data_IF_092045002127
#
_entry.id   IF_092045002127
#
_cell.length_a   1.000
_cell.length_b   1.000
_cell.length_c   1.000
_cell.angle_alpha   90.00
_cell.angle_beta   90.00
_cell.angle_gamma   90.00
#
_symmetry.space_group_name_H-M   'P 1'
#
loop_
_entity.id
_entity.type
_entity.pdbx_description
1 polymer ?
#
# COMPACT_ATOMS: atom_id res chain seq x y z
N UNK A 1 11.64 -25.90 21.94
CA UNK A 1 11.93 -24.95 22.44
C UNK A 1 11.39 -23.68 21.82
N UNK A 2 10.13 -23.16 22.35
CA UNK A 2 9.56 -21.65 21.33
C UNK A 2 10.78 -20.80 21.74
N UNK A 3 11.68 -20.52 20.47
CA UNK A 3 11.90 -19.08 20.58
C UNK A 3 11.21 -18.06 20.58
N UNK A 4 10.63 -17.42 21.72
CA UNK A 4 9.90 -16.20 22.00
C UNK A 4 11.06 -14.89 21.38
N UNK A 5 10.70 -14.73 19.60
CA UNK A 5 11.18 -13.55 19.48
C UNK A 5 10.65 -12.32 20.01
N UNK A 6 11.67 -11.59 20.82
CA UNK A 6 11.57 -10.55 21.13
C UNK A 6 11.38 -9.23 20.00
N UNK A 7 10.06 -9.03 20.12
CA UNK A 7 10.03 -7.93 19.04
C UNK A 7 10.59 -7.43 19.47
N UNK A 8 10.81 -6.12 18.64
CA UNK A 8 11.91 -5.18 18.77
C UNK A 8 11.07 -4.17 19.23
N UNK A 9 11.44 -2.88 19.72
CA UNK A 9 9.87 -1.73 20.28
C UNK A 9 9.99 -1.17 19.38
N UNK A 10 10.43 -1.10 18.11
CA UNK A 10 10.69 -0.52 16.80
C UNK A 10 9.02 -0.96 15.98
N UNK A 11 8.81 -2.53 16.19
CA UNK A 11 8.10 -3.27 15.30
C UNK A 11 6.27 -2.68 15.63
N UNK A 12 6.10 -2.52 16.39
CA UNK A 12 4.78 -1.91 16.85
C UNK A 12 4.16 -0.75 16.85
N UNK A 13 5.05 0.37 16.84
CA UNK A 13 4.72 1.14 16.16
C UNK A 13 4.75 1.48 14.53
N UNK A 14 5.74 1.08 14.00
CA UNK A 14 5.65 0.73 12.32
C UNK A 14 4.22 -0.33 12.26
N UNK A 15 3.69 -0.96 12.63
CA UNK A 15 2.88 -2.32 12.80
C UNK A 15 1.47 -1.16 12.92
N UNK A 16 1.41 -0.23 13.66
CA UNK A 16 0.35 0.25 14.32
C UNK A 16 -0.21 1.43 13.25
N UNK A 17 1.18 1.92 12.73
CA UNK A 17 0.83 2.98 11.46
C UNK A 17 0.86 2.13 10.15
N UNK A 18 0.78 0.83 10.12
CA UNK A 18 0.68 0.16 8.66
C UNK A 18 -1.03 -0.54 8.65
N UNK A 19 -1.35 -0.68 10.20
CA UNK A 19 -2.67 -0.97 10.35
C UNK A 19 -3.74 -0.12 10.21
N UNK A 20 -3.56 2.00 10.65
CA UNK A 20 -4.35 2.68 10.42
C UNK A 20 -4.25 3.22 8.67
N UNK A 21 -3.23 2.95 8.34
CA UNK A 21 -3.01 2.91 6.75
C UNK A 21 -4.27 1.97 6.09
N UNK A 22 -3.92 0.48 6.28
CA UNK A 22 -4.56 -0.49 5.73
C UNK A 22 -6.07 -0.22 6.59
N UNK A 23 -6.64 0.36 7.18
CA UNK A 23 -7.70 0.39 7.81
C UNK A 23 -8.16 1.76 7.11
N UNK A 24 -7.51 2.89 6.72
CA UNK A 24 -8.14 4.00 6.45
C UNK A 24 -8.32 3.62 4.45
N UNK A 25 -7.42 2.82 4.00
CA UNK A 25 -7.77 2.63 2.71
C UNK A 25 -9.27 1.23 2.40
N UNK A 26 -9.60 0.43 3.50
CA UNK A 26 -10.85 -0.19 3.83
C UNK A 26 -11.47 -0.04 4.05
N UNK A 27 -11.78 1.57 4.95
CA UNK A 27 -13.03 2.14 4.79
C UNK A 27 -13.10 3.66 3.34
N UNK A 28 -12.36 3.48 2.64
CA UNK A 28 -12.66 4.25 1.52
C UNK A 28 -13.24 3.13 0.64
N UNK A 29 -12.70 1.36 0.42
CA UNK A 29 -13.07 0.61 -0.14
C UNK A 29 -14.58 0.34 0.36
N UNK A 30 -14.71 0.40 1.38
CA UNK A 30 -16.25 -0.22 1.71
C UNK A 30 -17.42 0.80 2.13
N UNK A 31 -17.05 1.97 2.41
CA UNK A 31 -17.93 3.05 2.45
C UNK A 31 -18.09 3.87 1.41
N UNK A 32 -17.20 4.28 0.45
CA UNK A 32 -16.95 5.33 0.10
C UNK A 32 -17.14 4.50 -1.55
N UNK A 33 -16.88 3.37 -1.57
CA UNK A 33 -17.04 2.42 -2.91
C UNK A 33 -16.09 2.89 -3.96
N UNK A 34 -14.18 3.04 -3.32
CA UNK A 34 -13.32 3.53 -3.72
C UNK A 34 -13.82 4.89 -4.45
N UNK A 35 -14.60 5.72 -3.83
CA UNK A 35 -14.56 7.02 -4.67
C UNK A 35 -14.08 7.93 -3.68
N UNK A 36 -12.88 8.72 -3.82
CA UNK A 36 -12.10 9.75 -2.50
C UNK A 36 -11.87 10.73 -3.83
N UNK A 37 -11.78 12.16 -3.11
CA UNK A 37 -11.10 13.21 -3.99
C UNK A 37 -9.59 13.24 -4.19
N UNK A 38 -9.11 13.31 -5.36
CA UNK A 38 -7.97 13.70 -5.41
C UNK A 38 -6.95 14.41 -3.93
N UNK A 39 -7.52 15.17 -3.46
CA UNK A 39 -7.04 16.09 -2.44
C UNK A 39 -7.03 15.63 -1.07
N UNK A 40 -8.17 14.96 -0.78
CA UNK A 40 -8.20 13.34 0.11
C UNK A 40 -7.19 12.55 0.19
N UNK A 41 -7.00 11.68 -1.10
CA UNK A 41 -5.93 10.72 -1.08
C UNK A 41 -4.56 11.19 -1.25
N UNK A 42 -4.95 12.40 -1.74
CA UNK A 42 -2.75 13.03 -1.55
C UNK A 42 -2.79 13.23 -0.12
N UNK A 43 -3.89 13.38 0.83
CA UNK A 43 -3.27 13.75 2.55
C UNK A 43 -3.31 12.72 2.97
N UNK A 44 -3.89 11.65 2.35
CA UNK A 44 -4.23 9.99 2.97
C UNK A 44 -2.44 9.65 2.89
N UNK A 45 -2.14 9.62 1.56
CA UNK A 45 -0.67 9.28 1.16
C UNK A 45 0.31 9.97 1.67
N UNK A 46 0.48 11.33 1.63
CA UNK A 46 1.17 12.23 2.12
C UNK A 46 1.62 11.93 3.66
N UNK A 47 0.66 11.97 3.99
CA UNK A 47 0.46 11.83 5.99
C UNK A 47 1.21 10.84 6.06
N UNK A 48 0.80 9.65 5.69
CA UNK A 48 1.29 8.19 5.21
C UNK A 48 3.05 8.23 5.42
N UNK A 49 3.22 8.53 4.26
CA UNK A 49 4.23 8.87 3.90
C UNK A 49 5.63 9.65 4.87
N UNK A 50 5.14 11.06 5.36
CA UNK A 50 5.64 11.72 6.34
C UNK A 50 5.68 11.02 7.82
N UNK A 51 4.49 10.30 8.11
CA UNK A 51 4.49 9.74 9.22
C UNK A 51 5.84 8.34 9.64
N UNK A 52 6.06 7.34 8.71
CA UNK A 52 6.53 6.72 8.13
C UNK A 52 8.25 7.00 8.47
N UNK A 53 8.42 8.33 7.60
CA UNK A 53 9.92 8.77 7.33
C UNK A 53 10.38 9.62 8.48
N UNK A 54 9.43 9.91 9.25
CA UNK A 54 9.37 10.85 10.42
C UNK A 54 9.96 9.97 11.13
N UNK A 55 8.93 8.83 11.20
CA UNK A 55 9.33 7.87 12.45
C UNK A 55 11.10 6.89 11.94
N UNK A 56 11.39 6.58 11.06
CA UNK A 56 12.51 6.30 9.99
C UNK A 56 13.75 7.26 10.77
N UNK A 57 13.55 8.85 10.73
CA UNK A 57 14.45 9.59 11.01
C UNK A 57 14.94 9.77 12.44
N UNK A 58 13.64 9.64 13.25
CA UNK A 58 14.01 9.66 14.69
C UNK A 58 14.95 8.08 15.08
N UNK A 59 14.67 7.47 14.51
CA UNK A 59 14.84 5.66 14.83
C UNK A 59 15.10 4.74 14.13
N UNK A 60 16.56 5.33 13.06
CA UNK A 60 17.03 4.61 12.02
C UNK A 60 17.11 3.22 11.97
N UNK A 61 18.18 2.81 13.32
CA UNK A 61 18.70 1.52 13.97
C UNK A 61 17.50 0.84 13.70
N UNK A 62 16.55 1.00 15.06
CA UNK A 62 15.19 0.28 14.99
C UNK A 62 14.22 -0.06 13.91
N UNK A 63 13.89 0.47 12.95
CA UNK A 63 13.36 0.72 11.75
C UNK A 63 14.49 -0.34 10.93
N UNK A 64 15.57 0.14 11.03
CA UNK A 64 16.14 -0.58 10.10
C UNK A 64 16.38 -2.67 10.42
N UNK A 65 15.90 -2.61 11.86
CA UNK A 65 15.83 -4.06 12.10
C UNK A 65 14.45 -4.46 11.74
N UNK A 66 13.32 -3.44 11.91
CA UNK A 66 12.11 -4.19 11.77
C UNK A 66 11.63 -4.43 10.30
N UNK A 67 12.44 -3.67 9.27
CA UNK A 67 12.18 -4.06 7.65
C UNK A 67 13.08 -5.21 7.80
N UNK A 68 14.32 -5.43 8.05
CA UNK A 68 15.12 -6.49 8.15
C UNK A 68 13.84 -7.53 8.50
N UNK A 69 13.45 -7.68 9.85
CA UNK A 69 12.18 -8.82 10.18
C UNK A 69 11.01 -8.88 9.54
N UNK A 70 10.44 -8.09 8.67
CA UNK A 70 9.58 -7.58 7.71
C UNK A 70 9.08 -9.11 7.01
N UNK A 71 9.92 -9.10 6.25
CA UNK A 71 9.52 -10.58 4.84
C UNK A 71 9.21 -11.87 5.40
N UNK A 72 9.86 -12.15 6.80
CA UNK A 72 9.06 -13.11 7.56
C UNK A 72 8.16 -13.08 8.84
N UNK A 73 7.63 -11.85 8.53
CA UNK A 73 6.13 -11.66 9.73
C UNK A 73 5.42 -12.09 9.81
N UNK A 74 4.91 -12.77 10.18
CA UNK A 74 3.97 -13.62 10.21
C UNK A 74 2.79 -12.39 10.48
N UNK A 75 2.37 -11.71 11.45
CA UNK A 75 1.22 -10.85 11.87
C UNK A 75 0.77 -9.60 10.84
N UNK A 76 1.86 -9.08 10.06
CA UNK A 76 1.27 -8.41 9.21
C UNK A 76 1.20 -9.32 7.89
N UNK A 77 2.01 -9.92 7.47
CA UNK A 77 1.27 -11.00 6.16
C UNK A 77 -0.14 -11.37 6.67
N UNK A 78 -0.40 -12.03 7.35
CA UNK A 78 -2.03 -12.15 7.33
C UNK A 78 -2.96 -11.07 7.18
N UNK A 79 -2.72 -9.80 8.04
CA UNK A 79 -3.34 -8.33 8.00
C UNK A 79 -3.47 -8.09 6.38
N UNK A 80 -1.98 -8.05 5.71
CA UNK A 80 -2.11 -7.28 4.83
C UNK A 80 -2.87 -8.44 3.40
N UNK A 81 -3.01 -10.11 3.73
CA UNK A 81 -3.28 -10.53 2.88
C UNK A 81 -5.01 -10.50 2.99
N UNK A 82 -5.19 -10.40 4.34
CA UNK A 82 -6.79 -10.83 4.43
C UNK A 82 -7.62 -9.43 4.04
N UNK A 83 -6.79 -8.73 4.19
CA UNK A 83 -7.11 -6.79 3.85
C UNK A 83 -7.22 -6.66 2.93
N UNK A 84 -6.09 -7.39 2.11
CA UNK A 84 -6.50 -7.55 0.25
C UNK A 84 -7.01 -8.36 -0.24
N UNK A 85 -7.38 -9.14 -0.02
CA UNK A 85 -8.64 -10.41 -0.66
C UNK A 85 -9.85 -9.75 0.00
N UNK A 86 -10.18 -9.30 1.04
CA UNK A 86 -11.39 -8.59 1.64
C UNK A 86 -11.77 -7.61 0.51
N UNK A 87 -10.93 -6.44 0.36
CA UNK A 87 -11.10 -5.28 -0.61
C UNK A 87 -11.12 -5.84 -1.84
N UNK A 88 -10.54 -6.50 -2.49
CA UNK A 88 -10.38 -7.12 -3.94
C UNK A 88 -11.70 -7.98 -4.33
N UNK A 89 -12.08 -9.07 -3.31
CA UNK A 89 -13.47 -9.56 -3.15
C UNK A 89 -15.09 -8.05 -3.14
N UNK A 90 -14.40 -7.21 -2.59
CA UNK A 90 -15.63 -6.03 -2.35
C UNK A 90 -15.23 -5.09 -4.02
N UNK A 91 -14.62 -5.42 -4.25
CA UNK A 91 -14.48 -4.77 -5.45
C UNK A 91 -15.00 -5.66 -7.10
N UNK A 92 -15.44 -6.93 -6.70
CA UNK A 92 -15.73 -7.70 -7.55
C UNK A 92 -17.13 -7.60 -7.25
N UNK A 93 -17.41 -6.61 -5.88
CA UNK A 93 -19.19 -6.86 -5.73
C UNK A 93 -19.35 -5.72 -6.76
N UNK A 94 -19.02 -4.53 -6.32
CA UNK A 94 -19.24 -3.10 -6.49
C UNK A 94 -19.13 -3.10 -8.35
N UNK A 95 -18.12 -3.97 -9.09
CA UNK A 95 -17.84 -3.67 -10.30
C UNK A 95 -19.60 -4.09 -11.17
N UNK A 96 -19.14 -3.43 -11.93
CA UNK A 96 -21.03 -4.18 -13.25
C UNK A 96 -19.93 -5.26 -13.98
N UNK A 97 -20.50 -6.12 -13.97
CA UNK A 97 -20.07 -7.17 -14.80
C UNK A 97 -21.26 -7.97 -15.56
N UNK A 98 -21.66 -7.26 -16.58
CA UNK A 98 -23.30 -7.20 -17.20
C UNK A 98 -23.23 -8.43 -17.98
N UNK A 99 -21.54 -8.78 -18.34
CA UNK A 99 -21.56 -10.16 -19.40
C UNK A 99 -21.22 -11.19 -18.45
N UNK A 100 -20.64 -10.86 -17.54
CA UNK A 100 -20.37 -12.25 -16.25
C UNK A 100 -21.38 -12.44 -14.96
N UNK A 101 -22.42 -11.90 -14.99
CA UNK A 101 -23.78 -12.14 -13.57
C UNK A 101 -23.42 -13.53 -12.93
N UNK A 102 -23.35 -14.51 -14.09
CA UNK A 102 -23.40 -15.94 -13.84
C UNK A 102 -21.72 -16.69 -13.14
N UNK A 103 -21.26 -15.70 -13.77
CA UNK A 103 -19.52 -16.31 -12.89
C UNK A 103 -18.89 -15.72 -11.97
N UNK A 104 -20.17 -14.54 -11.36
CA UNK A 104 -19.54 -13.19 -10.07
C UNK A 104 -19.08 -14.26 -8.56
N UNK A 105 -20.36 -15.28 -8.90
CA UNK A 105 -20.06 -16.37 -7.72
C UNK A 105 -18.82 -16.81 -7.62
N UNK A 106 -18.93 -17.57 -8.43
CA UNK A 106 -17.46 -18.38 -9.11
C UNK A 106 -15.67 -17.64 -8.62
N UNK A 107 -16.30 -16.20 -9.34
CA UNK A 107 -15.14 -15.41 -8.63
C UNK A 107 -14.48 -15.28 -7.06
N UNK A 108 -16.19 -15.07 -6.51
CA UNK A 108 -15.91 -15.01 -5.32
C UNK A 108 -15.11 -16.62 -4.54
N UNK A 109 -15.61 -17.15 -5.01
CA UNK A 109 -14.83 -18.35 -4.31
C UNK A 109 -13.96 -19.02 -4.56
N UNK A 110 -13.17 -18.20 -5.97
CA UNK A 110 -12.31 -18.84 -6.13
C UNK A 110 -11.01 -17.66 -5.80
N UNK A 111 -11.03 -16.69 -6.01
CA UNK A 111 -10.46 -15.87 -5.36
C UNK A 111 -10.28 -15.76 -3.83
N UNK A 112 -11.62 -15.69 -2.59
CA UNK A 112 -11.27 -15.98 -1.90
C UNK A 112 -10.73 -16.73 -1.60
N UNK A 113 -10.68 -18.58 -1.71
CA UNK A 113 -10.11 -19.90 -1.73
C UNK A 113 -8.41 -19.91 -1.76
N UNK A 114 -8.16 -18.86 -2.94
CA UNK A 114 -6.61 -18.10 -3.08
C UNK A 114 -6.08 -17.61 -1.89
N UNK A 115 -6.97 -16.05 -1.40
CA UNK A 115 -6.52 -15.45 -0.49
C UNK A 115 -6.26 -16.03 0.74
N UNK A 116 -7.09 -16.75 1.28
CA UNK A 116 -7.51 -17.53 2.30
C UNK A 116 -5.98 -19.07 2.33
N UNK A 117 -5.99 -19.64 1.35
CA UNK A 117 -5.51 -20.70 0.85
C UNK A 117 -3.66 -19.93 0.91
N UNK A 118 -3.55 -18.76 0.35
CA UNK A 118 -2.26 -18.45 0.25
C UNK A 118 -1.88 -18.28 2.35
N UNK A 119 -2.53 -17.97 2.99
CA UNK A 119 -2.06 -17.51 4.26
C UNK A 119 -1.88 -19.06 5.48
N UNK A 120 -2.39 -20.54 4.25
CA UNK A 120 -2.19 -21.52 4.75
C UNK A 120 -1.21 -21.93 4.31
N UNK A 121 -0.66 -21.81 3.41
CA UNK A 121 0.28 -23.51 2.04
C UNK A 121 1.41 -21.85 1.57
N UNK A 122 1.45 -20.66 1.80
CA UNK A 122 2.30 -20.12 1.45
C UNK A 122 2.72 -19.01 2.08
N UNK A 123 3.26 -19.63 3.46
CA UNK A 123 3.44 -18.88 4.51
C UNK A 123 4.85 -18.14 4.55
N UNK A 124 5.98 -18.48 3.58
CA UNK A 124 7.17 -18.35 2.89
C UNK A 124 6.73 -16.99 2.42
N UNK A 125 7.29 -16.04 3.17
CA UNK A 125 7.31 -14.59 2.21
C UNK A 125 5.73 -14.35 2.51
N UNK A 126 4.44 -14.10 3.19
CA UNK A 126 3.43 -14.22 2.65
C UNK A 126 3.10 -12.63 3.27
N UNK A 127 3.86 -11.73 4.11
CA UNK A 127 3.85 -10.45 4.53
C UNK A 127 4.72 -9.70 3.05
N UNK A 128 5.44 -10.53 2.16
CA UNK A 128 5.51 -9.42 0.88
C UNK A 128 4.35 -9.61 0.02
N UNK A 129 4.35 -11.17 -0.25
CA UNK A 129 2.86 -11.01 -1.32
C UNK A 129 1.76 -10.38 -0.58
N UNK A 130 1.36 -10.65 0.43
CA UNK A 130 0.01 -9.40 1.10
C UNK A 130 0.28 -8.24 0.78
N UNK A 131 1.80 -7.58 0.82
CA UNK A 131 1.50 -6.11 0.47
C UNK A 131 1.91 -6.00 -1.18
N UNK A 132 2.22 -6.87 -1.88
CA UNK A 132 2.45 -6.81 -2.83
C UNK A 132 0.68 -7.07 -3.37
N UNK A 133 -0.11 -7.51 -3.22
CA UNK A 133 -1.22 -7.70 -3.82
C UNK A 133 -2.24 -6.33 -3.00
N UNK A 134 -1.99 -5.73 -1.83
CA UNK A 134 -2.33 -4.63 -1.48
C UNK A 134 -1.69 -3.33 -2.14
N UNK A 135 -0.98 -3.72 -2.52
CA UNK A 135 0.03 -2.05 -3.64
C UNK A 135 -0.56 -2.14 -4.74
N UNK A 136 -1.12 -3.14 -5.11
CA UNK A 136 -1.88 -3.37 -6.35
C UNK A 136 -3.65 -2.94 -6.40
N UNK A 137 -4.05 -3.21 -5.41
CA UNK A 137 -5.11 -2.29 -5.14
C UNK A 137 -4.99 -1.08 -4.88
N UNK A 138 -4.49 -0.29 -3.88
CA UNK A 138 -3.46 0.93 -4.15
C UNK A 138 -3.28 1.46 -5.20
N UNK A 139 -3.01 0.79 -6.02
CA UNK A 139 -2.48 1.71 -7.58
C UNK A 139 -3.70 1.77 -8.22
N UNK A 140 -4.79 1.13 -8.27
CA UNK A 140 -5.91 1.14 -8.88
C UNK A 140 -6.60 2.16 -7.85
N UNK A 141 -6.97 2.66 -6.94
CA UNK A 141 -7.05 3.22 -6.03
C UNK A 141 -6.90 4.83 -7.02
N UNK A 142 -5.75 4.66 -6.80
CA UNK A 142 -4.74 5.85 -7.23
C UNK A 142 -4.87 6.55 -8.73
N UNK A 143 -5.17 5.31 -9.84
CA UNK A 143 -5.33 5.72 -10.89
C UNK A 143 -6.55 5.74 -11.22
N UNK A 144 -7.77 5.76 -10.44
CA UNK A 144 -8.77 5.48 -10.72
C UNK A 144 -9.82 6.67 -10.01
N UNK A 145 -9.05 7.37 -9.01
CA UNK A 145 -8.66 8.55 -8.20
C UNK A 145 -8.63 9.75 -9.41
N UNK A 146 -7.51 9.66 -9.71
CA UNK A 146 -7.32 10.10 -11.29
C UNK A 146 -7.78 10.42 -12.03
N UNK A 147 -8.45 9.13 -12.93
CA UNK A 147 -9.46 9.46 -13.66
C UNK A 147 -10.48 9.60 -13.44
N UNK A 148 -11.19 10.25 -12.27
CA UNK A 148 -12.23 10.64 -12.13
C UNK A 148 -12.24 11.91 -11.76
N UNK A 149 -10.83 12.67 -11.11
CA UNK A 149 -11.03 13.81 -11.46
C UNK A 149 -10.47 14.44 -13.06
N UNK A 150 -9.85 13.58 -13.88
CA UNK A 150 -10.00 13.85 -15.24
C UNK A 150 -11.54 13.83 -15.80
N UNK A 151 -12.44 13.34 -15.57
CA UNK A 151 -13.83 13.22 -15.95
C UNK A 151 -14.77 14.52 -15.52
N UNK A 152 -14.29 14.94 -14.15
CA UNK A 152 -15.28 15.84 -13.61
C UNK A 152 -14.85 17.19 -13.88
N UNK A 153 -13.43 17.85 -14.15
CA UNK A 153 -13.35 18.70 -14.37
C UNK A 153 -13.30 19.38 -15.52
N UNK A 154 -13.32 20.35 -15.91
CA UNK A 154 -12.80 20.95 -17.53
C UNK A 154 -11.56 21.08 -17.47
N UNK A 155 -11.42 21.03 -18.70
CA UNK A 155 -9.83 20.79 -19.04
C UNK A 155 -8.87 22.44 -18.80
N UNK A 156 -9.34 23.35 -19.10
CA UNK A 156 -9.04 24.80 -18.78
C UNK A 156 -8.27 24.83 -17.02
N UNK A 157 -9.31 24.21 -16.13
CA UNK A 157 -8.57 24.00 -14.91
C UNK A 157 -7.76 23.14 -14.09
N UNK A 158 -7.75 21.87 -15.31
CA UNK A 158 -7.08 20.45 -15.07
C UNK A 158 -5.64 20.79 -14.56
N UNK A 159 -4.90 20.66 -13.20
CA UNK A 159 -3.89 20.34 -13.23
C UNK A 159 -2.80 19.43 -13.07
N UNK A 160 -1.73 19.97 -14.14
CA UNK A 160 -1.03 18.96 -14.85
C UNK A 160 -0.21 18.12 -14.08
N UNK A 161 -0.21 18.91 -12.57
CA UNK A 161 0.40 17.73 -11.28
C UNK A 161 -0.59 16.84 -10.98
N UNK A 162 -1.59 16.44 -11.61
CA UNK A 162 -2.22 14.97 -11.42
C UNK A 162 -1.78 13.91 -12.35
N UNK A 163 -0.72 14.41 -13.19
CA UNK A 163 0.51 13.39 -13.78
C UNK A 163 0.84 12.44 -12.92
N UNK A 164 1.67 13.32 -11.65
CA UNK A 164 2.38 12.58 -10.31
C UNK A 164 1.32 11.15 -9.80
N UNK A 165 0.39 11.55 -9.66
CA UNK A 165 -0.61 10.44 -9.35
C UNK A 165 -0.54 9.13 -10.29
N UNK A 166 -0.71 9.33 -11.89
CA UNK A 166 -0.50 8.68 -12.83
C UNK A 166 0.72 7.68 -12.71
N UNK A 167 2.30 8.84 -12.85
CA UNK A 167 3.35 7.82 -12.80
C UNK A 167 3.59 7.13 -11.88
N UNK A 168 3.17 7.53 -10.42
CA UNK A 168 3.52 7.11 -8.87
C UNK A 168 2.57 5.39 -9.26
N UNK A 169 1.25 5.71 -9.29
CA UNK A 169 0.38 4.59 -9.83
C UNK A 169 0.76 3.59 -10.70
N UNK A 170 1.36 3.38 -11.74
CA UNK A 170 2.20 2.60 -12.53
C UNK A 170 3.18 2.31 -11.89
N UNK A 171 4.34 3.21 -11.08
CA UNK A 171 5.41 2.38 -11.07
C UNK A 171 5.02 1.59 -9.50
N UNK A 172 4.12 1.82 -9.14
CA UNK A 172 3.41 0.89 -8.54
C UNK A 172 3.00 -0.50 -8.35
N UNK A 173 2.12 -0.28 -9.72
CA UNK A 173 1.74 -1.57 -10.61
C UNK A 173 2.99 -2.66 -10.62
N UNK A 174 4.00 -1.86 -11.19
CA UNK A 174 5.60 -2.47 -11.89
C UNK A 174 5.93 -3.23 -10.72
N UNK A 175 6.39 -2.45 -9.55
CA UNK A 175 7.10 -3.04 -8.53
C UNK A 175 6.20 -4.28 -7.75
N UNK A 176 4.62 -3.63 -7.76
CA UNK A 176 4.29 -4.89 -6.88
C UNK A 176 3.93 -6.37 -7.68
N UNK A 177 3.96 -6.10 -8.85
CA UNK A 177 3.63 -7.48 -9.97
C UNK A 177 5.43 -7.94 -9.92
N UNK A 178 6.36 -7.07 -10.16
CA UNK A 178 7.46 -7.79 -9.77
C UNK A 178 8.12 -8.44 -8.06
N UNK A 179 7.27 -8.05 -7.48
CA UNK A 179 7.06 -8.25 -6.18
C UNK A 179 6.34 -9.72 -5.80
N UNK A 180 5.37 -10.03 -6.42
CA UNK A 180 4.64 -11.29 -6.98
C UNK A 180 5.40 -12.16 -6.98
N UNK A 181 5.70 -12.12 -8.57
CA UNK A 181 7.04 -12.74 -8.86
C UNK A 181 8.30 -13.50 -8.10
N UNK A 182 8.69 -12.49 -7.64
CA UNK A 182 10.32 -12.64 -7.03
C UNK A 182 10.19 -11.97 -5.71
N UNK A 183 9.74 -12.53 -4.20
CA UNK A 183 9.33 -12.28 -3.32
C UNK A 183 10.83 -11.98 -2.20
N UNK A 184 11.44 -12.81 -2.96
CA UNK A 184 12.79 -12.27 -1.91
C UNK A 184 13.78 -11.72 -2.37
N UNK A 185 13.38 -11.15 -3.29
CA UNK A 185 14.02 -9.85 -3.96
C UNK A 185 13.68 -8.73 -2.79
N UNK A 186 12.68 -8.83 -2.46
CA UNK A 186 12.13 -7.66 -0.48
C UNK A 186 13.58 -7.71 -0.16
N UNK A 187 13.92 -8.81 0.20
CA UNK A 187 14.75 -9.24 1.57
C UNK A 187 16.45 -8.37 1.00
N UNK A 188 16.47 -8.87 -0.25
CA UNK A 188 17.64 -8.25 -1.12
C UNK A 188 17.44 -6.34 -1.08
N UNK A 189 16.89 -5.93 -1.22
CA UNK A 189 16.20 -4.66 -1.59
C UNK A 189 16.08 -3.95 0.01
N UNK A 190 15.69 -4.69 1.17
CA UNK A 190 16.07 -4.30 2.53
C UNK A 190 17.10 -4.25 2.99
N UNK A 191 18.23 -5.32 2.82
CA UNK A 191 19.51 -5.71 2.93
C UNK A 191 20.29 -4.80 2.47
N UNK A 192 20.56 -4.18 1.44
CA UNK A 192 20.91 -3.25 0.84
C UNK A 192 20.91 -1.75 1.05
N UNK A 193 19.13 -1.39 1.79
CA UNK A 193 18.99 -0.20 2.17
C UNK A 193 19.51 -0.47 3.27
N UNK A 194 19.37 -1.40 4.34
CA UNK A 194 20.01 -1.28 6.00
C UNK A 194 21.33 -1.17 6.09
N UNK A 195 22.43 -1.50 4.68
CA UNK A 195 23.54 -1.80 4.86
C UNK A 195 24.07 -1.00 5.62
N UNK A 196 23.90 0.74 5.20
CA UNK A 196 24.58 1.54 5.73
C UNK A 196 23.25 2.69 6.47
N UNK A 197 23.77 2.93 7.36
CA UNK A 197 22.62 3.84 8.11
C UNK A 197 22.21 5.43 7.11
N UNK A 198 23.30 5.47 6.43
CA UNK A 198 23.04 7.05 5.70
C UNK A 198 22.16 6.81 4.63
N UNK A 199 22.25 5.23 4.27
CA UNK A 199 21.04 5.22 2.89
C UNK A 199 19.81 4.94 3.61
N UNK A 200 19.47 4.61 4.73
CA UNK A 200 18.16 4.66 4.90
C UNK A 200 17.58 6.27 5.56
N UNK A 201 18.58 6.96 6.06
CA UNK A 201 18.37 8.21 6.33
C UNK A 201 18.21 9.06 5.13
N UNK A 202 18.39 9.06 4.24
CA UNK A 202 18.29 9.70 3.05
C UNK A 202 17.38 9.00 2.09
N UNK A 203 17.34 7.75 2.18
CA UNK A 203 15.79 7.58 1.75
C UNK A 203 14.78 7.89 2.06
N UNK A 204 14.81 8.03 3.61
CA UNK A 204 13.97 8.74 4.09
C UNK A 204 13.63 9.70 3.86
N UNK A 205 14.45 10.98 3.99
CA UNK A 205 14.79 12.39 4.15
C UNK A 205 13.98 12.74 2.02
N UNK A 206 14.30 11.72 1.49
CA UNK A 206 13.16 11.57 -0.19
C UNK A 206 11.97 11.54 -0.03
N UNK A 207 11.86 10.57 1.10
CA UNK A 207 9.97 10.20 1.36
C UNK A 207 9.43 11.26 2.12
N UNK A 208 10.11 11.74 3.20
CA UNK A 208 9.51 12.94 3.96
C UNK A 208 9.18 14.05 2.95
N UNK A 209 10.18 14.64 2.14
CA UNK A 209 9.68 15.39 1.36
C UNK A 209 8.81 15.42 -0.12
N UNK A 210 8.66 13.83 -0.62
CA UNK A 210 7.71 13.84 -1.29
C UNK A 210 6.52 13.62 -0.61
N UNK A 211 6.29 12.80 0.69
CA UNK A 211 4.91 13.21 1.65
C UNK A 211 4.77 14.22 1.42
N UNK A 212 5.80 15.58 1.88
CA UNK A 212 5.39 16.71 2.17
C UNK A 212 4.63 17.41 0.59
N UNK A 213 5.15 17.18 -0.61
CA UNK A 213 4.83 18.16 -1.63
C UNK A 213 3.47 17.26 -1.87
N UNK A 214 3.01 15.77 -1.58
CA UNK A 214 1.60 15.44 -1.91
C UNK A 214 0.49 15.88 -0.97
N UNK A 215 1.01 16.43 0.82
CA UNK A 215 0.49 17.27 1.09
C UNK A 215 -0.05 18.83 0.83
N UNK A 216 1.08 19.38 0.38
CA UNK A 216 0.58 20.93 -0.17
C UNK A 216 0.23 20.51 -1.69
N UNK A 217 0.16 19.84 -1.95
CA UNK A 217 -0.67 19.25 -3.80
C UNK A 217 -1.90 19.22 -3.18
N UNK A 218 -2.37 18.25 -2.31
CA UNK A 218 -3.43 18.38 -1.67
C UNK A 218 -4.14 19.66 -0.72
N UNK A 219 -3.56 20.53 -0.26
CA UNK A 219 -4.18 21.44 0.66
C UNK A 219 -4.25 22.36 -0.92
N UNK A 220 -3.57 22.41 -1.79
CA UNK A 220 -3.23 23.95 -2.20
C UNK A 220 -4.39 24.04 -3.86
N UNK A 221 -3.77 22.67 -4.56
CA UNK A 221 -3.73 22.64 -5.82
C UNK A 221 -4.81 21.87 -6.54
N UNK A 222 -5.30 20.60 -5.82
CA UNK A 222 -6.54 19.75 -5.68
C UNK A 222 -7.46 20.10 -4.32
N UNK A 223 -7.52 21.25 -4.08
CA UNK A 223 -8.93 21.88 -2.86
C UNK A 223 -9.85 22.73 -4.09
N UNK A 224 -10.19 21.66 -4.03
CA UNK A 224 -11.94 22.10 -4.82
C UNK A 224 -13.02 22.52 -4.06
#
# INVERSE_FOLDING_TARGET
MSASSKESPATMPLFALLLLFVGACLYIAFEQNNVISISNLSLLLGGFMVAVAGYTLAKPAEVGQALKAFPRANAPGYVLMLASTAWFLWNIKTEDMEDYVNLKNYFYIGFGAVGVGSCIYLRDFLAVRGLAVFLLLLAKLILDTQRIYMFSEPVETMSEWRLIFAVWGYAIVIVSMWLIISPWRMRDIIDWMTAEPRRLVFKSGFRLLFGLLLIVLGLTVFKS
#
